data_IF_876744240491
#
_entry.id   IF_876744240491
#
_cell.length_a   1.000
_cell.length_b   1.000
_cell.length_c   1.000
_cell.angle_alpha   90.00
_cell.angle_beta   90.00
_cell.angle_gamma   90.00
#
_symmetry.space_group_name_H-M   'P 1'
#
loop_
_entity.id
_entity.type
_entity.pdbx_description
1 polymer ?
#
# COMPACT_ATOMS: atom_id res chain seq x y z
N UNK A 1 -7.05 40.96 18.07
CA UNK A 1 -6.28 39.39 18.04
C UNK A 1 -6.38 39.00 18.97
N UNK A 2 -6.57 37.77 18.61
CA UNK A 2 -7.15 37.13 20.35
C UNK A 2 -6.35 35.50 19.55
N UNK A 3 -5.74 35.10 20.68
CA UNK A 3 -4.45 33.99 20.22
C UNK A 3 -5.25 32.73 20.82
N UNK A 4 -5.49 32.01 19.67
CA UNK A 4 -5.81 30.84 20.22
C UNK A 4 -5.29 29.94 20.77
N UNK A 5 -6.30 29.93 21.82
CA UNK A 5 -5.69 28.76 23.12
C UNK A 5 -5.86 27.15 22.78
N UNK A 6 -4.91 26.78 23.16
CA UNK A 6 -4.15 25.38 22.73
C UNK A 6 -5.45 24.18 23.10
N UNK A 7 -5.05 23.95 21.46
CA UNK A 7 -5.95 22.44 21.99
C UNK A 7 -4.76 20.98 22.87
N UNK A 8 -5.30 21.08 24.10
CA UNK A 8 -3.71 20.64 24.61
C UNK A 8 -4.73 19.10 25.32
N UNK A 9 -4.44 18.23 24.94
CA UNK A 9 -4.45 16.83 25.42
C UNK A 9 -4.28 16.91 26.92
N UNK A 10 -5.57 16.44 27.48
CA UNK A 10 -5.64 16.54 28.81
C UNK A 10 -4.81 15.58 29.29
N UNK A 11 -4.99 16.34 31.10
CA UNK A 11 -3.68 15.83 31.86
C UNK A 11 -3.23 14.22 32.09
N UNK A 12 -1.97 14.33 32.34
CA UNK A 12 -1.17 13.38 31.95
C UNK A 12 -0.75 12.67 33.16
N UNK A 13 -1.44 11.22 33.80
CA UNK A 13 -1.40 10.33 34.79
C UNK A 13 -0.26 10.23 34.88
N UNK A 14 0.20 9.98 36.05
CA UNK A 14 2.13 10.13 36.12
C UNK A 14 2.32 8.00 36.19
N UNK A 15 3.30 7.73 35.19
CA UNK A 15 3.83 6.67 34.66
C UNK A 15 4.82 6.14 35.03
N UNK A 16 5.48 4.89 34.91
CA UNK A 16 6.81 4.94 35.19
C UNK A 16 7.56 5.24 33.47
N UNK A 17 8.76 5.74 33.51
CA UNK A 17 9.98 5.81 32.33
C UNK A 17 10.55 4.95 31.86
N UNK A 18 10.85 3.98 32.58
CA UNK A 18 12.18 3.68 32.05
C UNK A 18 11.19 1.90 31.60
N UNK A 19 10.02 1.93 31.62
CA UNK A 19 9.48 0.95 30.90
C UNK A 19 8.92 0.75 29.55
N UNK A 20 9.92 0.39 28.80
CA UNK A 20 10.15 0.17 27.42
C UNK A 20 8.77 -0.99 26.45
N UNK A 21 7.96 -0.80 25.46
CA UNK A 21 7.32 -1.67 24.85
C UNK A 21 7.62 -1.65 23.46
N UNK A 22 7.90 -2.48 22.58
CA UNK A 22 8.01 -2.49 21.17
C UNK A 22 6.78 -2.04 20.43
N UNK A 23 5.15 -1.59 20.75
CA UNK A 23 3.86 -1.16 20.45
C UNK A 23 4.18 0.62 20.68
N UNK A 24 5.11 0.70 21.90
CA UNK A 24 5.22 2.12 22.50
C UNK A 24 4.61 2.10 24.00
N UNK A 25 4.15 3.07 24.59
CA UNK A 25 4.03 3.11 26.12
C UNK A 25 2.84 4.57 26.31
N UNK A 26 3.01 4.44 27.77
CA UNK A 26 1.95 5.54 28.40
C UNK A 26 2.22 7.54 27.46
N UNK A 27 0.99 7.25 26.29
CA UNK A 27 1.06 9.19 25.59
C UNK A 27 2.58 8.96 25.21
N UNK A 28 2.29 7.98 24.20
CA UNK A 28 3.78 8.11 23.58
C UNK A 28 3.65 9.33 22.27
N UNK A 29 4.03 10.02 22.36
CA UNK A 29 4.06 11.53 21.13
C UNK A 29 5.71 11.25 21.07
N UNK A 30 6.59 10.65 20.18
CA UNK A 30 7.54 10.79 19.51
C UNK A 30 8.07 12.06 18.50
N UNK A 31 9.12 12.87 18.83
CA UNK A 31 9.04 14.20 18.24
C UNK A 31 9.12 13.82 16.54
N UNK A 32 9.88 12.69 16.33
CA UNK A 32 9.92 12.48 14.92
C UNK A 32 8.43 11.71 14.37
N UNK A 33 7.70 11.07 14.44
CA UNK A 33 6.64 10.29 14.17
C UNK A 33 6.31 10.52 13.05
N UNK A 34 6.19 11.75 11.98
CA UNK A 34 5.98 12.21 10.49
C UNK A 34 6.75 11.47 9.49
N UNK A 35 8.31 11.61 10.52
CA UNK A 35 9.42 10.68 9.61
C UNK A 35 9.42 9.18 9.50
N UNK A 36 8.97 8.83 11.00
CA UNK A 36 8.90 7.60 10.95
C UNK A 36 8.09 6.85 10.34
N UNK A 37 6.86 7.17 10.61
CA UNK A 37 5.70 7.17 9.52
C UNK A 37 6.09 6.72 7.85
N UNK A 38 6.47 7.97 7.05
CA UNK A 38 6.88 7.93 5.93
C UNK A 38 7.90 7.18 5.35
N UNK A 39 9.03 6.72 6.17
CA UNK A 39 9.75 5.53 6.30
C UNK A 39 9.22 4.40 5.93
N UNK A 40 8.59 3.85 6.92
CA UNK A 40 7.41 2.87 6.73
C UNK A 40 6.39 2.79 5.88
N UNK A 41 5.75 3.67 5.55
CA UNK A 41 4.80 3.71 4.22
C UNK A 41 5.48 3.22 3.30
N UNK A 42 6.76 4.04 2.58
CA UNK A 42 7.83 3.82 1.80
C UNK A 42 8.48 2.28 1.24
N UNK A 43 8.28 1.59 2.76
CA UNK A 43 9.04 0.22 3.09
C UNK A 43 7.88 -0.81 2.48
N UNK A 44 6.72 -0.13 2.85
CA UNK A 44 5.51 -1.06 3.17
C UNK A 44 4.57 -0.94 1.01
N UNK A 45 5.08 0.12 0.71
CA UNK A 45 4.22 0.36 -0.71
C UNK A 45 5.46 -0.04 -1.98
N UNK A 46 6.97 0.06 -1.31
CA UNK A 46 7.63 -1.05 -2.35
C UNK A 46 7.78 -2.37 -2.16
N UNK A 47 7.17 -2.88 -0.91
CA UNK A 47 7.06 -4.32 -0.87
C UNK A 47 5.86 -4.88 -1.45
N UNK A 48 4.59 -4.01 -1.38
CA UNK A 48 3.71 -4.56 -2.17
C UNK A 48 3.61 -4.34 -3.39
N UNK A 49 3.87 -3.15 -4.01
CA UNK A 49 4.43 -3.06 -5.77
C UNK A 49 5.60 -3.85 -6.29
N UNK A 50 6.89 -4.52 -5.41
CA UNK A 50 7.03 -5.52 -6.12
C UNK A 50 6.49 -6.79 -5.69
N UNK A 51 5.92 -7.18 -4.83
CA UNK A 51 4.88 -8.48 -5.08
C UNK A 51 3.95 -8.74 -5.85
N UNK A 52 3.68 -7.46 -6.03
CA UNK A 52 2.56 -7.26 -7.34
C UNK A 52 2.87 -7.51 -9.04
N UNK A 53 3.95 -7.05 -8.72
CA UNK A 53 4.46 -7.12 -9.96
C UNK A 53 5.23 -8.83 -10.65
N UNK A 54 6.19 -9.21 -8.90
CA UNK A 54 5.78 -10.74 -9.14
C UNK A 54 4.77 -11.62 -9.86
N UNK A 55 3.79 -11.40 -8.69
CA UNK A 55 2.55 -12.23 -8.59
C UNK A 55 1.55 -11.91 -10.35
N UNK A 56 2.22 -10.52 -11.02
CA UNK A 56 1.27 -10.23 -12.20
C UNK A 56 2.62 -11.22 -13.56
N UNK A 57 3.59 -11.04 -13.16
CA UNK A 57 4.45 -11.92 -14.08
C UNK A 57 4.28 -13.75 -13.83
N UNK A 58 3.69 -13.91 -12.93
CA UNK A 58 3.39 -15.46 -12.86
C UNK A 58 1.84 -15.83 -12.91
N UNK A 59 1.08 -15.03 -12.85
CA UNK A 59 -0.41 -15.32 -13.49
C UNK A 59 -0.18 -15.88 -14.85
N UNK A 60 -0.59 -17.08 -14.52
CA UNK A 60 -1.14 -18.24 -15.73
C UNK A 60 -2.83 -18.18 -15.60
N UNK A 61 -3.26 -18.37 -16.04
CA UNK A 61 -4.76 -18.96 -16.49
C UNK A 61 -5.53 -19.98 -17.39
N UNK A 62 -6.18 -20.55 -17.26
CA UNK A 62 -6.39 -21.73 -18.23
C UNK A 62 -7.29 -21.45 -19.43
N UNK A 63 -8.19 -20.72 -18.68
CA UNK A 63 -9.20 -20.04 -19.39
C UNK A 63 -9.33 -18.61 -19.59
N UNK A 64 -9.20 -17.91 -20.82
CA UNK A 64 -9.42 -16.66 -20.87
C UNK A 64 -10.99 -15.90 -20.68
N UNK A 65 -10.91 -14.69 -20.31
CA UNK A 65 -12.04 -14.43 -20.44
C UNK A 65 -12.70 -13.64 -21.67
N UNK A 66 -14.00 -14.00 -21.69
CA UNK A 66 -14.75 -13.43 -23.18
C UNK A 66 -14.76 -11.90 -23.14
N UNK A 67 -14.78 -12.22 -24.64
CA UNK A 67 -14.02 -10.38 -25.30
C UNK A 67 -15.38 -9.40 -24.45
N UNK A 68 -14.88 -8.35 -24.54
CA UNK A 68 -15.82 -7.00 -24.07
C UNK A 68 -16.13 -6.94 -22.26
N UNK A 69 -15.70 -8.48 -21.72
CA UNK A 69 -16.13 -8.26 -20.44
C UNK A 69 -15.03 -7.54 -19.85
N UNK A 70 -15.15 -6.28 -18.70
CA UNK A 70 -14.25 -5.49 -17.87
C UNK A 70 -13.62 -6.76 -16.76
N UNK A 71 -12.32 -6.41 -16.39
CA UNK A 71 -11.47 -7.11 -15.20
C UNK A 71 -10.29 -6.58 -14.88
N UNK A 72 -10.28 -6.20 -13.96
CA UNK A 72 -9.11 -5.13 -13.57
C UNK A 72 -7.44 -5.63 -14.20
N UNK A 73 -7.09 -7.24 -13.71
CA UNK A 73 -6.16 -7.61 -13.86
C UNK A 73 -5.91 -7.53 -15.93
N UNK A 74 -6.39 -7.37 -16.68
CA UNK A 74 -6.13 -6.81 -18.12
C UNK A 74 -5.02 -6.14 -18.22
N UNK A 75 -4.93 -5.08 -17.42
CA UNK A 75 -4.02 -3.68 -17.74
C UNK A 75 -2.38 -4.80 -16.99
N UNK A 76 -2.14 -5.50 -16.29
CA UNK A 76 -1.26 -5.99 -15.97
C UNK A 76 -0.37 -7.36 -15.77
N UNK A 77 -1.86 -8.19 -16.01
CA UNK A 77 -1.22 -9.44 -16.19
C UNK A 77 -0.48 -9.83 -17.31
N UNK A 78 0.60 -10.31 -17.22
CA UNK A 78 1.83 -10.70 -18.35
C UNK A 78 0.72 -11.30 -19.89
N UNK A 79 0.17 -12.62 -19.57
CA UNK A 79 -0.30 -13.63 -20.30
C UNK A 79 -1.28 -12.92 -20.91
N UNK A 80 -2.39 -11.87 -20.63
CA UNK A 80 -3.22 -11.43 -20.65
C UNK A 80 -3.17 -10.56 -21.82
N UNK A 81 -1.89 -9.77 -21.68
CA UNK A 81 -2.02 -8.53 -22.87
C UNK A 81 -0.75 -9.32 -23.71
N UNK A 82 0.05 -10.51 -23.79
CA UNK A 82 0.73 -11.53 -24.58
C UNK A 82 -0.53 -11.84 -25.80
N UNK A 83 -1.46 -12.66 -25.30
CA UNK A 83 -2.62 -12.90 -25.68
C UNK A 83 -3.67 -11.92 -26.55
N UNK A 84 -3.55 -10.62 -26.03
CA UNK A 84 -4.54 -9.76 -26.99
C UNK A 84 -3.79 -9.18 -28.02
N UNK A 85 -2.41 -9.34 -27.86
CA UNK A 85 -1.35 -8.79 -28.36
C UNK A 85 -1.25 -9.02 -29.78
N UNK A 86 -1.49 -10.54 -29.44
CA UNK A 86 -1.10 -11.52 -30.60
C UNK A 86 -2.77 -11.64 -31.39
N UNK A 87 -3.81 -11.48 -31.30
CA UNK A 87 -5.17 -11.38 -31.23
C UNK A 87 -4.90 -10.28 -32.33
N UNK A 88 -4.63 -9.36 -31.98
CA UNK A 88 -4.65 -8.36 -32.72
C UNK A 88 -3.93 -8.05 -33.75
N UNK A 89 -3.08 -8.93 -33.66
CA UNK A 89 -1.42 -9.16 -34.92
C UNK A 89 -2.19 -10.29 -35.73
N UNK A 90 -2.95 -10.81 -35.80
CA UNK A 90 -3.05 -12.28 -36.18
C UNK A 90 -4.79 -11.47 -37.03
N UNK A 91 -5.15 -10.54 -36.64
CA UNK A 91 -6.24 -9.86 -37.45
C UNK A 91 -7.68 -10.05 -36.70
N UNK A 92 -7.64 -10.86 -35.55
CA UNK A 92 -9.14 -11.19 -34.65
C UNK A 92 -9.35 -8.94 -34.18
N UNK A 93 -10.81 -9.67 -34.83
CA UNK A 93 -11.46 -8.26 -34.72
C UNK A 93 -11.61 -7.31 -33.44
#
# INVERSE_FOLDING_TARGET
MVCLGALGGGGKIPYPKHVWSPAGGWYSQPSNWKANTAVFGVVIVGLTAMMWKLSAEREVRTKFPEEGRFFPSRYWSKQIKEHEAEKKANGGA
#
